data_IF_173657988202
#
_entry.id   IF_173657988202
#
_cell.length_a   1.000
_cell.length_b   1.000
_cell.length_c   1.000
_cell.angle_alpha   90.00
_cell.angle_beta   90.00
_cell.angle_gamma   90.00
#
_symmetry.space_group_name_H-M   'P 1'
#
loop_
_entity.id
_entity.type
_entity.pdbx_description
1 polymer ?
#
# COMPACT_ATOMS: atom_id res chain seq x y z
N UNK A 1 31.87 -29.84 16.54
CA UNK A 1 31.54 -28.85 15.12
C UNK A 1 30.24 -28.41 15.55
N UNK A 2 30.23 -27.46 15.69
CA UNK A 2 28.98 -26.69 16.22
C UNK A 2 28.32 -25.78 14.52
N UNK A 3 26.83 -26.02 14.80
CA UNK A 3 26.31 -25.99 13.36
C UNK A 3 26.24 -24.21 13.34
N UNK A 4 26.32 -23.83 12.21
CA UNK A 4 26.08 -22.55 12.21
C UNK A 4 24.49 -21.71 12.27
N UNK A 5 23.77 -21.52 13.11
CA UNK A 5 22.54 -21.04 13.08
C UNK A 5 22.42 -20.67 11.91
N UNK A 6 21.32 -21.19 11.06
CA UNK A 6 20.57 -21.24 9.89
C UNK A 6 19.27 -20.57 10.57
N UNK A 7 19.36 -19.57 10.90
CA UNK A 7 18.28 -18.60 10.36
C UNK A 7 17.22 -18.94 9.30
N UNK A 8 15.89 -19.38 9.37
CA UNK A 8 15.28 -19.33 8.35
C UNK A 8 14.68 -18.39 7.65
N UNK A 9 15.20 -18.59 6.57
CA UNK A 9 14.93 -17.04 6.09
C UNK A 9 14.00 -16.48 5.94
N UNK A 10 13.97 -15.35 6.54
CA UNK A 10 12.60 -14.63 6.91
C UNK A 10 11.27 -14.77 6.24
N UNK A 11 10.53 -15.54 5.96
CA UNK A 11 9.21 -16.04 5.28
C UNK A 11 9.00 -14.54 5.07
N UNK A 12 8.63 -14.08 3.60
CA UNK A 12 8.05 -12.44 3.30
C UNK A 12 6.72 -12.34 4.51
N UNK A 13 6.66 -12.00 5.22
CA UNK A 13 5.57 -11.77 6.41
C UNK A 13 4.80 -10.28 5.47
N UNK A 14 3.84 -11.32 4.68
CA UNK A 14 2.05 -10.13 4.27
C UNK A 14 1.43 -9.53 5.57
N UNK A 15 1.58 -8.71 5.67
CA UNK A 15 0.88 -7.95 7.51
C UNK A 15 0.07 -6.58 6.79
N UNK A 16 -1.45 -6.98 7.36
CA UNK A 16 -2.43 -6.17 6.57
C UNK A 16 -1.60 -4.64 7.71
N UNK A 17 -1.77 -3.08 6.55
CA UNK A 17 -1.44 -2.36 7.35
C UNK A 17 -2.60 -1.31 7.34
N UNK A 18 -2.95 -0.23 8.33
CA UNK A 18 -4.06 0.83 8.53
C UNK A 18 -3.54 1.68 9.22
N UNK A 19 -3.61 2.64 8.47
CA UNK A 19 -3.18 4.48 8.78
C UNK A 19 -4.55 4.94 9.30
N UNK A 20 -4.36 5.97 10.75
CA UNK A 20 -5.70 6.29 10.59
C UNK A 20 -5.19 7.86 10.74
N UNK A 21 -5.97 9.26 10.56
CA UNK A 21 -5.97 10.29 10.98
C UNK A 21 -5.95 10.98 12.46
N UNK A 22 -5.39 11.78 12.93
CA UNK A 22 -5.63 11.82 14.73
C UNK A 22 -7.09 12.23 14.97
N UNK A 23 -8.02 12.58 14.05
CA UNK A 23 -9.34 12.31 14.72
C UNK A 23 -10.44 10.74 14.43
N UNK A 24 -9.20 9.64 14.41
CA UNK A 24 -9.50 8.22 13.83
C UNK A 24 -10.03 7.99 12.43
N UNK A 25 -10.52 8.90 11.50
CA UNK A 25 -10.40 8.46 10.28
C UNK A 25 -9.56 7.85 9.49
N UNK A 26 -10.14 6.91 8.59
CA UNK A 26 -8.83 6.26 7.74
C UNK A 26 -8.33 7.31 7.19
N UNK A 27 -7.09 6.82 6.72
CA UNK A 27 -6.06 7.59 5.71
C UNK A 27 -5.33 6.88 4.75
N UNK A 28 -5.02 5.41 5.45
CA UNK A 28 -4.71 4.38 4.35
C UNK A 28 -5.00 2.93 5.05
N UNK A 29 -5.34 2.43 3.88
CA UNK A 29 -5.20 0.77 4.05
C UNK A 29 -4.40 -0.15 3.15
N UNK A 30 -4.22 -1.40 3.28
CA UNK A 30 -2.98 -2.16 2.13
C UNK A 30 -2.47 -3.00 3.12
N UNK A 31 -1.73 -3.85 2.66
CA UNK A 31 -1.15 -4.46 2.82
C UNK A 31 0.88 -3.97 2.80
N UNK A 32 1.38 -4.81 3.91
CA UNK A 32 3.38 -4.57 4.17
C UNK A 32 3.82 -5.85 3.87
N UNK A 33 4.74 -5.65 3.14
CA UNK A 33 5.91 -7.54 2.60
C UNK A 33 6.70 -6.67 3.64
N UNK A 34 7.85 -7.51 4.34
CA UNK A 34 8.88 -7.25 5.39
C UNK A 34 9.09 -5.72 5.65
N UNK A 35 7.74 -5.38 6.11
CA UNK A 35 7.67 -3.43 6.47
C UNK A 35 8.10 -2.74 5.33
N UNK A 36 8.21 -3.02 3.94
CA UNK A 36 7.56 -2.30 2.69
C UNK A 36 5.99 -2.17 2.42
N UNK A 37 5.57 -1.61 1.54
CA UNK A 37 3.85 -1.42 1.17
C UNK A 37 4.02 -2.19 0.04
N UNK A 38 2.94 -2.98 -0.10
CA UNK A 38 2.85 -4.25 -1.18
C UNK A 38 1.64 -4.26 -1.29
N UNK A 39 1.00 -4.75 -2.66
CA UNK A 39 -0.04 -5.41 -2.76
C UNK A 39 -1.10 -4.17 -2.84
N UNK A 40 -2.26 -4.19 -2.75
CA UNK A 40 -3.43 -2.90 -3.19
C UNK A 40 -3.44 -2.27 -1.81
N UNK A 41 -3.20 -0.48 -2.36
CA UNK A 41 -3.29 0.42 -1.25
C UNK A 41 -4.36 1.21 -1.81
N UNK A 42 -4.65 1.87 -1.03
CA UNK A 42 -5.81 2.56 -0.90
C UNK A 42 -5.98 3.62 0.12
N UNK A 43 -6.23 5.12 -0.04
CA UNK A 43 -5.70 6.12 0.23
C UNK A 43 -6.92 6.80 0.67
N UNK A 44 -7.20 7.25 1.66
CA UNK A 44 -8.65 7.85 2.07
C UNK A 44 -8.48 9.72 2.66
N UNK A 45 -9.31 10.42 2.28
CA UNK A 45 -9.30 11.68 3.30
C UNK A 45 -9.84 11.76 4.53
N UNK A 46 -9.94 13.05 4.80
CA UNK A 46 -10.43 12.87 6.57
C UNK A 46 -11.57 12.73 6.43
N UNK A 47 -12.25 13.30 5.51
CA UNK A 47 -13.89 13.03 5.28
C UNK A 47 -14.25 11.65 4.26
N UNK A 48 -13.21 10.79 4.59
CA UNK A 48 -13.58 9.46 4.41
C UNK A 48 -13.71 8.99 2.64
N UNK A 49 -13.52 10.29 2.50
CA UNK A 49 -13.39 9.84 0.77
C UNK A 49 -12.49 9.51 0.29
N UNK A 50 -12.60 8.38 -0.76
CA UNK A 50 -11.35 7.64 -1.66
C UNK A 50 -10.62 9.28 -2.04
N UNK A 51 -9.24 9.05 -2.03
CA UNK A 51 -8.36 10.25 -2.23
C UNK A 51 -7.59 9.16 -3.59
N UNK A 52 -7.20 8.08 -2.94
CA UNK A 52 -6.56 7.13 -4.32
C UNK A 52 -6.16 6.24 -4.16
N UNK A 53 -6.20 5.29 -4.99
CA UNK A 53 -5.91 3.79 -5.07
C UNK A 53 -5.16 3.38 -6.17
N UNK A 54 -4.50 2.08 -5.78
CA UNK A 54 -3.43 1.46 -6.35
C UNK A 54 -2.42 0.25 -5.88
N UNK A 55 -1.55 0.33 -6.59
CA UNK A 55 -0.76 -1.07 -5.68
C UNK A 55 0.54 -0.58 -5.63
N UNK A 56 1.46 -1.28 -4.84
CA UNK A 56 2.77 -1.05 -4.27
C UNK A 56 3.39 -2.13 -4.36
N UNK A 57 4.97 -2.31 -5.25
CA UNK A 57 5.66 -3.42 -4.81
C UNK A 57 6.72 -2.94 -4.38
N UNK A 58 7.21 -3.48 -2.76
CA UNK A 58 8.09 -3.16 -2.00
C UNK A 58 8.70 -1.44 -1.80
N UNK A 59 7.65 -1.21 -1.38
CA UNK A 59 6.99 0.71 -1.40
C UNK A 59 7.43 1.52 -2.68
N UNK A 60 7.69 0.49 -3.64
CA UNK A 60 7.57 1.16 -5.14
C UNK A 60 5.78 1.29 -5.66
N UNK A 61 5.66 1.99 -6.29
CA UNK A 61 4.11 2.58 -6.91
C UNK A 61 4.34 1.66 -8.32
N UNK A 62 3.44 0.79 -8.40
CA UNK A 62 3.35 -0.08 -9.19
C UNK A 62 2.05 -0.04 -9.89
N UNK A 63 1.49 -0.88 -11.12
CA UNK A 63 0.39 -0.78 -11.68
C UNK A 63 -0.40 0.01 -11.85
N UNK A 64 -2.24 0.25 -12.34
CA UNK A 64 -2.40 1.07 -12.21
C UNK A 64 -2.68 2.35 -11.22
N UNK A 65 -2.68 3.63 -11.12
CA UNK A 65 -3.30 4.12 -10.04
C UNK A 65 -4.12 4.97 -10.46
N UNK A 66 -5.40 5.08 -9.45
CA UNK A 66 -6.23 5.61 -9.74
C UNK A 66 -6.40 7.19 -8.47
N UNK A 67 -6.95 8.01 -8.89
CA UNK A 67 -7.02 9.34 -8.30
C UNK A 67 -8.61 9.46 -8.58
N UNK A 68 -9.37 9.64 -7.01
CA UNK A 68 -10.58 9.68 -7.09
C UNK A 68 -10.88 11.50 -6.68
N UNK A 69 -12.18 12.18 -6.79
CA UNK A 69 -12.20 13.19 -6.08
C UNK A 69 -13.64 12.64 -4.85
N UNK A 70 -14.04 14.20 -4.64
CA UNK A 70 -14.67 13.97 -2.79
C UNK A 70 -15.74 12.72 -3.23
N UNK A 71 -16.83 12.96 -4.42
CA UNK A 71 -17.79 12.18 -5.10
C UNK A 71 -17.33 11.19 -5.63
N UNK A 72 -16.14 10.60 -5.68
CA UNK A 72 -15.58 9.37 -6.09
C UNK A 72 -15.91 8.97 -7.35
N UNK A 73 -15.62 9.83 -7.81
CA UNK A 73 -15.58 9.93 -9.41
C UNK A 73 -14.11 10.07 -9.59
N UNK A 74 -13.83 8.74 -10.64
CA UNK A 74 -12.17 9.15 -11.07
C UNK A 74 -11.73 10.41 -11.77
N UNK A 75 -11.12 10.39 -11.77
CA UNK A 75 -10.11 12.27 -11.90
C UNK A 75 -8.78 12.01 -12.80
N UNK A 76 -8.68 10.87 -12.25
CA UNK A 76 -6.66 11.06 -13.33
C UNK A 76 -6.59 9.33 -12.89
N UNK A 77 -6.19 8.68 -13.70
CA UNK A 77 -5.67 7.17 -13.78
C UNK A 77 -4.23 7.49 -14.20
N UNK A 78 -3.30 6.80 -14.01
CA UNK A 78 -2.02 6.79 -14.01
C UNK A 78 -1.58 5.68 -13.90
N UNK A 79 -0.57 5.13 -14.98
CA UNK A 79 -0.13 3.46 -15.19
C UNK A 79 1.16 3.60 -14.97
N UNK A 80 1.91 2.90 -13.98
CA UNK A 80 2.89 2.92 -13.00
C UNK A 80 3.92 1.45 -14.07
N UNK A 81 3.05 0.67 -14.22
CA UNK A 81 3.46 -0.64 -14.79
C UNK A 81 4.44 -0.24 -16.14
N UNK A 82 4.40 0.80 -16.77
CA UNK A 82 5.11 1.08 -18.10
C UNK A 82 6.03 1.91 -17.73
N UNK A 83 6.80 2.43 -17.02
CA UNK A 83 8.29 2.71 -16.93
C UNK A 83 9.43 2.40 -16.00
N UNK A 84 9.81 1.04 -17.35
CA UNK A 84 10.63 0.81 -17.53
C UNK A 84 12.02 1.55 -18.16
#
# INVERSE_FOLDING_TARGET
>A
MTAPCRTPPRASKRAPHIARYGDGTLKSRGFTLDGEMHGKWEFFRKDGSMMRAGEFDRGRQVGVWRTFDRTGRLVKETDFSKHG
#
